data_IF_027650488804
#
_entry.id   IF_027650488804
#
_cell.length_a   1.000
_cell.length_b   1.000
_cell.length_c   1.000
_cell.angle_alpha   90.00
_cell.angle_beta   90.00
_cell.angle_gamma   90.00
#
_symmetry.space_group_name_H-M   'P 1'
#
loop_
_entity.id
_entity.type
_entity.pdbx_description
1 polymer ?
#
# COMPACT_ATOMS: atom_id res chain seq x y z
N UNK A 1 -8.78 -18.46 9.31
CA UNK A 1 -7.66 -19.02 9.69
C UNK A 1 -6.46 -18.03 9.43
N UNK A 2 -6.55 -17.41 10.40
CA UNK A 2 -5.64 -16.75 10.77
C UNK A 2 -4.90 -17.72 11.88
N UNK A 3 -3.77 -18.73 11.05
CA UNK A 3 -3.40 -19.78 11.95
C UNK A 3 -1.97 -19.48 12.05
N UNK A 4 -1.77 -18.74 13.49
CA UNK A 4 -0.32 -18.88 14.25
C UNK A 4 0.41 -18.04 13.68
N UNK A 5 0.62 -16.58 13.78
CA UNK A 5 1.84 -15.55 14.53
C UNK A 5 0.87 -14.63 14.96
N UNK A 6 1.05 -13.61 16.50
CA UNK A 6 -0.15 -13.05 16.57
C UNK A 6 0.62 -11.44 16.57
N UNK A 7 2.21 -11.55 16.12
CA UNK A 7 2.90 -9.92 16.21
C UNK A 7 3.52 -9.67 14.91
N UNK A 8 4.02 -10.90 13.83
CA UNK A 8 4.75 -11.00 13.12
C UNK A 8 4.64 -10.19 11.32
N UNK A 9 3.39 -10.78 11.56
CA UNK A 9 2.88 -10.52 10.03
C UNK A 9 1.78 -9.43 9.69
N UNK A 10 1.44 -8.20 9.15
CA UNK A 10 0.62 -7.22 8.76
C UNK A 10 0.35 -7.85 7.01
N UNK A 11 -0.74 -8.05 6.96
CA UNK A 11 -1.35 -7.92 5.55
C UNK A 11 -2.10 -6.69 5.38
N UNK A 12 -1.70 -6.27 5.19
CA UNK A 12 -2.38 -4.50 4.06
C UNK A 12 -2.85 -4.83 2.86
N UNK A 13 -4.26 -4.03 3.05
CA UNK A 13 -5.11 -4.23 1.82
C UNK A 13 -4.53 -3.83 0.47
N UNK A 14 -4.60 -4.65 -0.04
CA UNK A 14 -4.62 -4.88 -1.46
C UNK A 14 -5.50 -4.75 -2.27
N UNK A 15 -6.82 -3.78 -2.67
CA UNK A 15 -7.75 -4.18 -3.26
C UNK A 15 -7.62 -3.26 -4.91
N UNK A 16 -7.95 -4.23 -5.59
CA UNK A 16 -8.46 -3.81 -6.90
C UNK A 16 -8.77 -5.36 -8.23
N UNK A 17 -8.09 -6.22 -8.07
CA UNK A 17 -8.15 -7.27 -8.96
C UNK A 17 -8.86 -8.35 -9.08
N UNK A 18 -9.55 -8.65 -7.92
CA UNK A 18 -10.13 -10.07 -7.64
C UNK A 18 -11.50 -10.97 -8.38
N UNK A 19 -11.90 -9.30 -9.22
CA UNK A 19 -12.61 -10.42 -10.41
C UNK A 19 -11.64 -10.29 -11.71
N UNK A 20 -11.07 -9.30 -11.77
CA UNK A 20 -10.73 -8.43 -13.74
C UNK A 20 -9.35 -9.89 -13.59
N UNK A 21 -8.68 -10.10 -12.96
CA UNK A 21 -7.46 -10.32 -13.21
C UNK A 21 -7.20 -11.79 -12.57
N UNK A 22 -7.77 -12.34 -12.70
CA UNK A 22 -7.79 -14.37 -12.81
C UNK A 22 -8.25 -15.09 -10.99
N UNK A 23 -8.21 -14.18 -10.84
CA UNK A 23 -8.32 -14.67 -9.28
C UNK A 23 -10.00 -15.30 -8.78
N UNK A 24 -10.79 -14.46 -9.71
CA UNK A 24 -12.08 -15.29 -9.88
C UNK A 24 -11.80 -16.78 -10.52
N UNK A 25 -11.20 -16.70 -11.66
CA UNK A 25 -11.17 -17.40 -12.61
C UNK A 25 -10.64 -18.72 -12.01
N UNK A 26 -9.06 -18.57 -11.16
CA UNK A 26 -8.54 -19.36 -10.66
C UNK A 26 -9.13 -20.31 -9.17
N UNK A 27 -10.01 -19.30 -8.37
CA UNK A 27 -11.15 -19.97 -7.33
C UNK A 27 -11.94 -20.80 -8.04
N UNK A 28 -12.59 -20.68 -9.17
CA UNK A 28 -13.54 -21.25 -9.82
C UNK A 28 -12.77 -22.37 -10.76
N UNK A 29 -11.83 -22.48 -11.33
CA UNK A 29 -11.68 -23.87 -11.73
C UNK A 29 -10.77 -24.33 -10.59
N UNK A 30 -10.52 -24.29 -9.44
CA UNK A 30 -9.76 -25.20 -8.58
C UNK A 30 -10.62 -25.97 -7.45
N UNK A 31 -11.68 -24.78 -7.74
CA UNK A 31 -12.63 -25.24 -6.23
C UNK A 31 -13.98 -25.65 -7.05
N UNK A 32 -14.36 -25.60 -8.25
CA UNK A 32 -15.33 -25.74 -8.66
C UNK A 32 -16.80 -24.74 -8.49
N UNK A 33 -16.49 -24.05 -8.08
CA UNK A 33 -17.61 -23.08 -7.47
C UNK A 33 -16.99 -21.33 -7.10
N UNK A 34 -17.93 -20.33 -6.70
CA UNK A 34 -17.03 -19.45 -6.21
C UNK A 34 -17.62 -19.15 -4.62
N UNK A 35 -18.02 -19.97 -3.93
CA UNK A 35 -17.69 -19.94 -2.82
C UNK A 35 -16.01 -19.71 -2.30
N UNK A 36 -15.42 -19.96 -2.54
CA UNK A 36 -13.84 -19.57 -2.27
C UNK A 36 -13.59 -18.25 -2.07
N UNK A 37 -13.96 -18.03 -3.69
CA UNK A 37 -13.87 -16.75 -4.07
C UNK A 37 -14.44 -15.27 -3.20
N UNK A 38 -15.59 -15.74 -2.47
CA UNK A 38 -16.80 -15.01 -1.50
C UNK A 38 -15.71 -15.02 -0.05
N UNK A 39 -15.66 -15.82 0.18
CA UNK A 39 -15.23 -16.09 1.35
C UNK A 39 -13.63 -15.55 1.82
N UNK A 40 -12.90 -14.96 0.70
CA UNK A 40 -11.87 -14.23 0.82
C UNK A 40 -12.12 -13.25 0.37
N UNK A 41 -13.12 -12.25 -0.37
CA UNK A 41 -13.20 -11.17 -0.61
C UNK A 41 -14.16 -10.71 0.65
N UNK A 42 -14.96 -11.59 1.01
CA UNK A 42 -15.62 -11.31 2.34
C UNK A 42 -14.79 -10.85 3.74
N UNK A 43 -13.46 -11.20 3.41
CA UNK A 43 -12.37 -11.83 4.30
C UNK A 43 -11.08 -10.13 4.45
N UNK A 44 -11.41 -9.50 2.92
CA UNK A 44 -10.23 -8.42 2.18
C UNK A 44 -11.06 -7.46 2.91
N UNK A 45 -11.97 -6.85 3.40
CA UNK A 45 -12.93 -6.27 3.68
C UNK A 45 -12.77 -6.18 5.30
N UNK A 46 -11.99 -7.11 5.88
CA UNK A 46 -11.52 -6.91 7.20
C UNK A 46 -10.17 -6.93 7.31
N UNK A 47 -9.25 -6.71 6.57
CA UNK A 47 -7.82 -5.84 6.11
C UNK A 47 -7.31 -4.78 6.65
N UNK A 48 -6.63 -4.20 7.65
CA UNK A 48 -6.39 -3.44 7.68
C UNK A 48 -5.87 -2.61 6.59
N UNK A 49 -5.90 -1.04 6.27
CA UNK A 49 -5.82 -0.01 5.40
C UNK A 49 -4.24 0.38 5.69
N UNK A 50 -4.07 0.61 6.18
CA UNK A 50 -2.64 1.08 6.70
C UNK A 50 -1.71 0.75 8.17
N UNK A 51 -0.64 0.71 8.69
CA UNK A 51 -0.25 0.43 9.42
C UNK A 51 0.91 1.66 10.00
N UNK A 52 1.39 1.52 11.11
CA UNK A 52 2.22 2.13 12.14
C UNK A 52 3.39 1.15 12.60
N UNK A 53 5.06 1.56 12.06
CA UNK A 53 6.01 0.60 12.73
C UNK A 53 6.51 1.26 13.76
N UNK A 54 6.94 0.66 14.44
CA UNK A 54 7.89 1.60 15.30
C UNK A 54 7.61 3.17 15.51
N UNK A 55 6.22 3.51 15.28
CA UNK A 55 5.91 4.51 15.52
C UNK A 55 6.15 5.81 15.12
N UNK A 56 7.31 5.52 13.54
CA UNK A 56 7.80 5.98 12.57
C UNK A 56 7.56 6.17 11.10
N UNK A 57 7.18 4.25 10.95
CA UNK A 57 7.41 4.32 9.66
C UNK A 57 5.70 4.06 9.29
N UNK A 58 5.18 5.00 8.51
CA UNK A 58 3.59 4.84 7.80
C UNK A 58 3.40 3.31 6.85
N UNK A 59 2.82 2.64 6.74
CA UNK A 59 2.70 1.80 5.99
C UNK A 59 1.67 1.83 5.03
N UNK A 60 1.49 1.47 3.68
CA UNK A 60 0.17 1.23 2.76
C UNK A 60 0.32 0.66 1.88
N UNK A 61 -0.49 0.57 0.90
CA UNK A 61 -0.24 -0.05 -0.66
C UNK A 61 -0.02 1.23 -1.49
N UNK A 62 -0.95 1.89 -1.26
CA UNK A 62 -0.50 2.81 -2.32
C UNK A 62 -0.45 4.32 -2.28
N UNK A 63 -0.76 5.36 -1.73
CA UNK A 63 0.32 6.40 -1.27
C UNK A 63 -0.91 7.52 -0.62
N UNK A 64 -0.34 8.85 -0.01
CA UNK A 64 -1.17 9.69 0.50
C UNK A 64 -2.71 9.92 -0.29
N UNK A 65 -3.12 10.71 1.21
CA UNK A 65 -4.35 10.91 0.25
C UNK A 65 -4.87 12.45 0.47
N UNK A 66 -5.48 13.87 -0.43
CA UNK A 66 -5.71 14.95 -0.01
C UNK A 66 -6.94 14.79 1.04
N UNK A 67 -7.53 13.89 1.42
CA UNK A 67 -8.23 14.03 2.45
C UNK A 67 -8.00 13.02 3.55
N UNK A 68 -6.63 13.20 3.98
CA UNK A 68 -6.31 12.55 5.14
C UNK A 68 -4.71 13.38 5.51
N UNK A 69 -5.47 14.23 6.59
CA UNK A 69 -3.51 15.06 6.55
C UNK A 69 -3.77 14.06 8.12
N UNK A 70 -4.07 13.55 9.18
CA UNK A 70 -3.44 12.88 10.31
C UNK A 70 -3.85 11.29 9.99
N UNK A 71 -2.49 10.49 11.05
CA UNK A 71 -3.11 8.79 11.22
C UNK A 71 -4.13 9.03 12.15
N UNK A 72 -5.00 9.74 12.31
CA UNK A 72 -6.29 9.67 13.10
C UNK A 72 -7.64 9.45 12.10
N UNK A 73 -7.24 10.68 11.39
CA UNK A 73 -8.23 10.47 9.98
C UNK A 73 -8.20 9.18 9.32
N UNK A 74 -6.84 8.40 9.15
CA UNK A 74 -6.66 7.25 8.39
C UNK A 74 -7.33 5.88 9.69
N UNK A 75 -7.59 6.30 10.90
CA UNK A 75 -8.01 5.18 11.41
C UNK A 75 -9.47 5.06 11.74
N UNK A 76 -10.21 6.52 11.67
CA UNK A 76 -11.05 6.17 11.49
C UNK A 76 -11.70 6.13 10.27
N UNK A 77 -11.69 5.69 9.27
CA UNK A 77 -12.26 5.28 8.52
C UNK A 77 -12.59 4.15 8.63
N UNK A 78 -14.01 4.17 7.68
CA UNK A 78 -15.30 2.84 7.93
C UNK A 78 -14.59 2.10 6.92
N UNK A 79 -13.85 0.72 7.24
CA UNK A 79 -13.71 -0.19 6.27
C UNK A 79 -13.60 -1.15 6.19
N UNK A 80 -14.49 -1.18 6.56
CA UNK A 80 -15.99 -2.69 6.23
C UNK A 80 -16.43 -2.62 4.96
N UNK A 81 -16.17 -2.45 4.15
CA UNK A 81 -16.86 -2.07 3.23
C UNK A 81 -15.75 -2.86 1.69
N UNK A 82 -16.56 -2.54 0.76
CA UNK A 82 -15.74 -2.38 -0.92
C UNK A 82 -15.04 -1.52 -0.99
N UNK A 83 -13.47 -1.40 -1.86
CA UNK A 83 -13.00 -0.14 -2.00
C UNK A 83 -13.51 0.85 -2.84
N UNK A 84 -14.31 2.24 -2.61
CA UNK A 84 -14.89 2.73 -3.32
C UNK A 84 -14.26 3.47 -4.71
N UNK A 85 -14.88 3.78 -5.86
CA UNK A 85 -14.03 4.25 -6.96
C UNK A 85 -13.41 5.87 -6.40
N UNK A 86 -13.43 6.39 -5.43
CA UNK A 86 -12.74 7.49 -5.21
C UNK A 86 -12.96 7.71 -3.41
N UNK A 87 -12.40 8.59 -3.48
CA UNK A 87 -11.89 8.89 -1.53
C UNK A 87 -11.07 8.13 -1.31
N UNK A 88 -10.74 8.41 0.28
CA UNK A 88 -10.03 8.28 0.86
C UNK A 88 -9.11 7.32 1.01
N UNK A 89 -10.26 6.11 0.82
CA UNK A 89 -9.89 4.59 0.99
C UNK A 89 -9.00 4.40 -0.30
N UNK A 90 -9.91 4.60 -1.48
CA UNK A 90 -9.36 4.75 -2.68
C UNK A 90 -7.75 5.01 -2.55
N UNK A 91 -7.78 6.41 -2.33
CA UNK A 91 -6.41 6.81 -2.50
C UNK A 91 -5.30 5.88 -1.74
N UNK A 92 -5.61 5.51 -0.45
CA UNK A 92 -4.71 5.04 0.36
C UNK A 92 -3.96 4.03 -0.82
N UNK A 93 -4.92 3.14 -1.45
CA UNK A 93 -4.47 2.18 -2.30
C UNK A 93 -4.18 1.94 -3.93
N UNK A 94 -4.36 3.47 -4.09
CA UNK A 94 -4.50 3.74 -5.87
C UNK A 94 -3.54 5.58 -5.64
N UNK A 95 -3.02 5.89 -4.79
CA UNK A 95 -2.14 7.12 -5.13
C UNK A 95 -1.03 6.51 -5.15
N UNK A 96 0.16 7.66 -6.23
CA UNK A 96 1.23 6.93 -6.29
C UNK A 96 2.04 8.63 -6.18
N UNK A 97 3.22 8.77 -5.69
CA UNK A 97 4.59 9.65 -5.43
C UNK A 97 4.79 9.92 -7.04
N UNK A 98 5.44 11.33 -6.96
CA UNK A 98 5.27 12.07 -8.26
C UNK A 98 6.29 13.13 -7.91
N UNK A 99 7.52 13.45 -9.10
CA UNK A 99 8.56 14.24 -8.80
C UNK A 99 7.87 15.61 -8.88
N UNK A 100 6.72 16.05 -9.43
CA UNK A 100 5.74 17.22 -9.74
C UNK A 100 5.30 17.34 -8.03
N UNK A 101 5.16 19.14 -7.76
CA UNK A 101 5.12 19.45 -6.22
C UNK A 101 3.83 19.43 -6.65
N UNK A 102 2.90 19.30 -5.27
CA UNK A 102 1.44 19.12 -4.78
C UNK A 102 0.93 17.94 -5.13
N UNK A 103 -0.43 17.70 -5.57
CA UNK A 103 -1.60 16.59 -5.72
C UNK A 103 -1.23 16.96 -7.41
N UNK A 104 -1.60 15.78 -7.85
CA UNK A 104 -1.72 15.84 -9.22
C UNK A 104 -3.38 14.47 -9.50
N UNK A 105 -4.07 14.79 -10.61
CA UNK A 105 -4.88 13.47 -11.50
C UNK A 105 -4.24 12.31 -11.43
N UNK A 106 -4.73 10.98 -10.54
CA UNK A 106 -3.44 9.74 -11.08
C UNK A 106 -4.25 9.33 -13.04
N UNK A 107 -2.60 8.77 -13.12
CA UNK A 107 -3.28 8.38 -14.65
C UNK A 107 -3.81 7.27 -14.60
N UNK A 108 -3.74 6.41 -13.46
CA UNK A 108 -4.51 4.86 -13.28
C UNK A 108 -5.69 5.13 -13.26
N UNK A 109 -6.70 6.23 -13.30
CA UNK A 109 -8.17 6.15 -13.15
C UNK A 109 -9.11 6.60 -11.93
N UNK A 110 -7.75 6.25 -10.95
CA UNK A 110 -8.16 6.02 -9.59
C UNK A 110 -7.08 6.74 -8.65
N UNK A 111 -7.36 7.26 -7.68
CA UNK A 111 -6.35 7.89 -6.80
C UNK A 111 -5.69 9.65 -6.98
N UNK A 112 -5.11 9.95 -6.70
CA UNK A 112 -3.84 11.04 -7.09
C UNK A 112 -2.49 10.89 -7.17
N UNK A 113 -1.78 11.60 -7.45
CA UNK A 113 -0.25 11.83 -7.45
C UNK A 113 -0.19 12.56 -6.58
N UNK A 114 1.01 12.44 -6.22
CA UNK A 114 1.31 13.26 -4.70
C UNK A 114 3.43 13.19 -4.57
N UNK A 115 3.74 15.14 -4.70
CA UNK A 115 4.70 15.86 -4.51
C UNK A 115 5.51 15.58 -3.10
N UNK A 116 6.79 15.59 -3.67
CA UNK A 116 7.81 16.25 -1.88
C UNK A 116 7.05 16.48 -0.53
N UNK A 117 6.86 17.79 -0.92
CA UNK A 117 5.92 18.81 -0.61
C UNK A 117 4.61 18.15 0.60
N UNK A 118 4.34 17.48 -0.09
CA UNK A 118 3.12 16.92 0.23
C UNK A 118 3.41 15.72 1.69
N UNK A 119 4.64 14.56 0.90
CA UNK A 119 5.11 13.37 1.64
C UNK A 119 6.05 14.55 3.28
N UNK A 120 6.54 15.42 2.95
CA UNK A 120 7.46 16.01 3.86
C UNK A 120 6.12 16.62 4.49
N UNK A 121 4.99 17.76 4.53
CA UNK A 121 4.15 18.03 5.44
C UNK A 121 3.65 16.79 5.89
N UNK A 122 3.11 15.77 5.37
CA UNK A 122 2.23 14.52 5.89
C UNK A 122 3.38 13.61 6.97
N UNK A 123 4.55 14.09 6.74
CA UNK A 123 5.68 13.09 7.89
C UNK A 123 6.04 13.94 9.14
N UNK A 124 5.57 15.11 8.79
CA UNK A 124 6.00 16.34 9.84
C UNK A 124 4.96 16.19 10.73
N UNK A 125 4.05 16.34 10.31
CA UNK A 125 2.70 16.24 11.20
C UNK A 125 2.46 15.69 12.05
N UNK A 126 2.70 14.07 11.12
CA UNK A 126 2.61 12.86 12.02
C UNK A 126 3.58 12.30 12.69
N UNK A 127 4.99 12.96 12.89
CA UNK A 127 6.10 12.30 13.97
C UNK A 127 6.26 11.47 13.56
N UNK A 128 6.69 10.90 11.57
CA UNK A 128 7.07 9.54 10.63
C UNK A 128 8.68 10.27 10.46
N UNK A 129 9.08 8.74 10.04
CA UNK A 129 10.59 9.43 9.25
C UNK A 129 10.22 9.22 8.03
N UNK A 130 9.49 8.00 7.45
CA UNK A 130 8.95 7.99 5.97
C UNK A 130 7.71 7.15 5.64
N UNK A 131 7.15 7.15 4.96
CA UNK A 131 6.30 6.50 3.74
C UNK A 131 7.02 5.27 3.70
N UNK A 132 5.88 3.71 3.90
CA UNK A 132 6.93 2.92 3.09
C UNK A 132 5.32 2.37 2.13
N UNK A 133 5.68 2.29 1.08
CA UNK A 133 4.17 1.46 0.21
C UNK A 133 5.04 0.63 -1.25
N UNK A 134 4.13 0.57 -1.85
CA UNK A 134 4.35 -0.87 -3.09
C UNK A 134 3.70 -0.44 -3.83
N UNK A 135 2.55 -0.87 -4.58
CA UNK A 135 1.83 -1.09 -6.23
C UNK A 135 2.72 -0.44 -7.23
N UNK A 136 3.68 0.08 -7.17
CA UNK A 136 4.37 0.45 -8.79
C UNK A 136 5.29 -0.30 -8.76
N UNK A 137 5.69 -0.69 -10.05
CA UNK A 137 6.36 -1.59 -10.52
C UNK A 137 7.72 -0.98 -10.74
N UNK A 138 8.71 -1.94 -9.97
CA UNK A 138 10.01 -0.70 -9.69
C UNK A 138 11.68 -1.70 -10.10
N UNK A 139 12.38 -1.78 -10.95
CA UNK A 139 13.15 -2.45 -11.41
C UNK A 139 14.02 -3.72 -10.50
N UNK A 140 14.65 -2.30 -9.61
CA UNK A 140 15.50 -3.47 -8.58
C UNK A 140 14.41 -3.93 -7.56
N UNK A 141 13.22 -3.82 -7.32
CA UNK A 141 12.11 -4.46 -6.55
C UNK A 141 12.46 -3.17 -5.10
N UNK A 142 13.44 -2.23 -4.90
CA UNK A 142 12.55 -0.95 -4.45
C UNK A 142 13.19 0.16 -4.79
N UNK A 143 12.84 1.38 -4.47
CA UNK A 143 13.00 2.89 -4.75
C UNK A 143 12.92 3.77 -3.90
N UNK A 144 13.71 4.49 -3.76
CA UNK A 144 13.75 5.46 -2.55
C UNK A 144 13.42 6.97 -3.86
N UNK A 145 12.30 7.71 -2.97
CA UNK A 145 11.64 8.99 -3.44
C UNK A 145 11.32 9.88 -2.64
N UNK A 146 11.11 11.18 -2.97
CA UNK A 146 10.82 12.79 -2.39
C UNK A 146 11.96 12.74 -1.11
N UNK A 147 13.25 12.56 -1.01
CA UNK A 147 14.19 12.86 -0.91
C UNK A 147 14.23 11.58 0.57
N UNK A 148 14.33 10.63 0.05
CA UNK A 148 14.44 9.65 1.32
C UNK A 148 12.66 9.38 1.98
N UNK A 149 12.15 10.14 1.72
CA UNK A 149 11.09 10.63 2.54
C UNK A 149 9.62 9.48 2.14
N UNK A 150 9.76 8.64 0.91
CA UNK A 150 9.23 7.62 0.54
C UNK A 150 9.60 6.59 -0.05
N UNK A 151 9.17 5.30 0.18
CA UNK A 151 10.44 3.67 -0.32
C UNK A 151 9.11 3.24 -1.05
N UNK A 152 9.22 2.77 -2.32
CA UNK A 152 8.59 1.96 -3.13
C UNK A 152 9.50 0.23 -2.69
N UNK A 153 8.77 -0.35 -2.38
CA UNK A 153 8.83 -2.28 -2.30
C UNK A 153 7.60 -2.88 -2.84
N UNK A 154 8.69 -3.73 -3.74
CA UNK A 154 7.81 -4.31 -4.58
C UNK A 154 8.37 -5.71 -4.53
N UNK A 155 7.47 -6.84 -4.26
CA UNK A 155 8.45 -8.30 -4.02
C UNK A 155 7.95 -9.24 -5.25
N UNK A 156 7.25 -8.92 -6.47
CA UNK A 156 6.95 -9.88 -6.89
C UNK A 156 8.09 -9.98 -8.62
N UNK A 157 8.91 -10.83 -8.03
CA UNK A 157 10.11 -10.64 -9.64
C UNK A 157 9.41 -10.76 -10.61
N UNK A 158 9.95 -10.45 -11.98
CA UNK A 158 9.77 -10.42 -13.00
C UNK A 158 8.22 -10.84 -13.47
N UNK A 159 7.69 -9.54 -12.97
CA UNK A 159 6.42 -9.02 -12.71
C UNK A 159 5.75 -10.07 -14.45
N UNK A 160 4.71 -10.22 -14.05
CA UNK A 160 3.93 -11.26 -15.42
C UNK A 160 4.88 -11.91 -16.15
N UNK A 161 6.00 -12.76 -15.80
CA UNK A 161 6.87 -12.60 -16.88
C UNK A 161 7.22 -12.22 -18.28
N UNK A 162 7.05 -11.12 -17.80
CA UNK A 162 7.42 -10.23 -18.70
C UNK A 162 8.47 -8.88 -18.27
N UNK A 163 8.28 -8.29 -17.57
CA UNK A 163 8.84 -7.21 -16.99
C UNK A 163 10.38 -7.58 -16.13
N UNK A 164 10.89 -8.69 -16.34
CA UNK A 164 12.09 -8.49 -16.02
C UNK A 164 12.65 -7.87 -14.00
N UNK A 165 11.83 -7.13 -13.93
CA UNK A 165 11.90 -6.87 -12.54
C UNK A 165 12.70 -7.54 -11.34
N UNK A 166 13.50 -7.47 -10.17
CA UNK A 166 14.07 -8.21 -9.16
C UNK A 166 12.90 -7.50 -8.36
N UNK A 167 13.04 -8.42 -6.93
CA UNK A 167 11.92 -8.23 -5.62
C UNK A 167 12.59 -7.86 -4.36
N UNK A 168 12.13 -7.04 -3.92
CA UNK A 168 12.78 -6.52 -2.79
C UNK A 168 12.02 -7.09 -1.13
N UNK A 169 12.51 -7.04 -0.24
CA UNK A 169 11.82 -6.60 0.97
C UNK A 169 12.60 -5.83 1.81
N UNK A 170 11.64 -4.60 2.82
CA UNK A 170 11.95 -4.34 3.57
C UNK A 170 12.31 -4.91 5.33
N UNK A 171 13.87 -5.63 6.12
CA UNK A 171 13.91 -5.34 7.10
C UNK A 171 13.79 -3.84 7.67
N UNK A 172 13.09 -3.89 9.36
CA UNK A 172 12.62 -2.83 10.12
C UNK A 172 13.83 -3.67 11.80
N UNK A 173 14.68 -2.92 11.88
CA UNK A 173 15.45 -3.37 13.08
C UNK A 173 14.75 -2.20 14.33
N UNK A 174 14.87 -3.06 15.59
CA UNK A 174 14.41 -3.19 16.51
C UNK A 174 15.36 -1.12 17.25
N UNK A 175 16.21 -1.04 15.95
CA UNK A 175 17.29 0.77 16.34
C UNK A 175 16.42 1.38 15.07
N UNK A 176 15.34 1.70 15.14
CA UNK A 176 14.67 2.19 13.70
C UNK A 176 15.72 3.52 13.31
N UNK A 177 16.15 4.21 14.52
CA UNK A 177 17.01 5.33 14.44
C UNK A 177 17.97 5.65 13.65
N UNK A 178 18.48 3.92 13.37
CA UNK A 178 19.97 4.09 12.37
C UNK A 178 19.31 4.21 11.09
N UNK A 179 18.19 4.22 10.14
CA UNK A 179 17.78 4.65 9.01
C UNK A 179 18.21 5.72 8.75
N UNK A 180 18.17 6.42 9.63
CA UNK A 180 18.42 8.26 9.46
C UNK A 180 19.61 8.41 8.36
N UNK A 181 19.15 8.82 7.20
CA UNK A 181 20.00 9.63 6.51
C UNK A 181 21.58 9.71 6.56
N UNK A 182 22.40 8.35 5.98
CA UNK A 182 23.30 8.71 5.59
C UNK A 182 23.40 8.78 3.77
#
# INVERSE_FOLDING_TARGET
FKTIVPVRLMLLCCVCLHARYGFYDECLRKYGNANVWKHFTDTFDYLPMTAVVADRIFCLHGGLSPSIDTLDHARDLDRVQEVPHEGPMCDLVWSDPDDRCGWGISPRGAGYTFGQDITEQFTHINGLHFVSRAHQLVMEGYQWQHNRSVVTVFSAPNYCYRCGNQAAIMEVDDNVDQCSKE
#
